data_IF_352499056429
#
_entry.id   IF_352499056429
#
_cell.length_a   1.000
_cell.length_b   1.000
_cell.length_c   1.000
_cell.angle_alpha   90.00
_cell.angle_beta   90.00
_cell.angle_gamma   90.00
#
_symmetry.space_group_name_H-M   'P 1'
#
loop_
_entity.id
_entity.type
_entity.pdbx_description
1 polymer ?
#
# COMPACT_ATOMS: atom_id res chain seq x y z
N UNK A 1 -64.54 49.08 6.67
CA UNK A 1 -63.16 49.72 7.05
C UNK A 1 -62.31 49.41 8.22
N UNK A 2 -60.82 48.80 8.00
CA UNK A 2 -59.89 48.26 8.18
C UNK A 2 -59.64 46.97 8.92
N UNK A 3 -58.78 46.12 8.26
CA UNK A 3 -58.46 45.21 7.71
C UNK A 3 -57.82 44.38 9.20
N UNK A 4 -57.25 43.17 9.24
CA UNK A 4 -56.28 42.44 10.49
C UNK A 4 -56.30 40.74 9.73
N UNK A 5 -55.72 40.59 8.46
CA UNK A 5 -55.15 39.56 8.11
C UNK A 5 -53.69 39.04 8.92
N UNK A 6 -53.89 38.62 10.23
CA UNK A 6 -53.07 38.06 11.02
C UNK A 6 -52.72 36.33 10.00
N UNK A 7 -51.93 36.85 9.24
CA UNK A 7 -51.42 35.40 8.34
C UNK A 7 -49.72 34.65 9.22
N UNK A 8 -50.36 33.83 10.67
CA UNK A 8 -49.55 33.38 10.81
C UNK A 8 -48.59 32.38 10.26
N UNK A 9 -47.27 32.87 8.90
CA UNK A 9 -46.61 32.00 8.65
C UNK A 9 -46.35 30.92 9.76
N UNK A 10 -46.61 29.74 9.78
CA UNK A 10 -45.77 28.11 10.19
C UNK A 10 -44.72 28.45 9.94
N UNK A 11 -43.24 28.51 10.92
CA UNK A 11 -41.68 28.72 10.67
C UNK A 11 -41.60 27.27 10.52
N UNK A 12 -42.40 25.94 10.76
CA UNK A 12 -41.92 24.81 10.76
C UNK A 12 -41.76 23.95 9.17
N UNK A 13 -42.08 24.91 8.07
CA UNK A 13 -41.94 23.89 6.27
C UNK A 13 -40.04 24.76 5.91
N UNK A 14 -39.70 26.00 6.34
CA UNK A 14 -38.65 26.08 5.74
C UNK A 14 -37.30 25.36 6.20
N UNK A 15 -37.27 25.17 8.19
CA UNK A 15 -36.21 24.35 8.62
C UNK A 15 -36.13 23.37 7.81
N UNK A 16 -37.70 22.49 7.25
CA UNK A 16 -37.80 20.97 6.71
C UNK A 16 -36.98 20.87 5.27
N UNK A 17 -37.44 22.29 4.35
CA UNK A 17 -36.35 22.20 3.03
C UNK A 17 -34.78 22.70 3.17
N UNK A 18 -34.64 23.85 4.18
CA UNK A 18 -33.42 24.02 4.82
C UNK A 18 -31.88 22.65 4.86
N UNK A 19 -33.07 21.60 5.91
CA UNK A 19 -32.44 20.71 6.21
C UNK A 19 -32.02 19.60 5.21
N UNK A 20 -33.11 19.39 4.08
CA UNK A 20 -33.18 18.50 3.34
C UNK A 20 -31.92 19.00 1.83
N UNK A 21 -32.03 20.54 1.91
CA UNK A 21 -31.21 21.09 0.77
C UNK A 21 -29.58 20.98 1.49
N UNK A 22 -29.05 21.05 3.00
CA UNK A 22 -28.23 20.76 3.40
C UNK A 22 -27.82 18.98 3.66
N UNK A 23 -28.55 18.68 3.48
CA UNK A 23 -28.27 17.03 3.75
C UNK A 23 -27.84 16.83 1.94
N UNK A 24 -28.74 16.92 0.98
CA UNK A 24 -28.41 16.68 -0.35
C UNK A 24 -26.88 17.33 -0.82
N UNK A 25 -26.53 18.57 -0.24
CA UNK A 25 -25.77 19.33 -0.40
C UNK A 25 -24.33 18.07 0.44
N UNK A 26 -24.64 17.99 1.51
CA UNK A 26 -23.73 16.96 2.10
C UNK A 26 -23.16 15.79 1.35
N UNK A 27 -24.29 14.91 0.93
CA UNK A 27 -24.73 13.98 -0.04
C UNK A 27 -23.30 14.32 -0.98
N UNK A 28 -23.30 15.05 -1.87
CA UNK A 28 -22.46 15.79 -2.87
C UNK A 28 -21.72 16.58 -2.32
N UNK A 29 -20.80 16.57 -1.53
CA UNK A 29 -19.86 16.99 -0.55
C UNK A 29 -19.02 15.09 -0.36
N UNK A 30 -20.08 14.69 -0.04
CA UNK A 30 -19.37 13.12 -0.09
C UNK A 30 -19.01 12.20 -1.72
N UNK A 31 -19.48 12.91 -2.25
CA UNK A 31 -19.19 12.25 -3.07
C UNK A 31 -17.85 13.47 -4.29
N UNK A 32 -17.03 13.44 -3.29
CA UNK A 32 -15.81 13.57 -3.99
C UNK A 32 -14.85 12.65 -4.96
N UNK A 33 -15.16 12.49 -6.05
CA UNK A 33 -14.33 11.36 -6.86
C UNK A 33 -12.79 11.41 -6.65
N UNK A 34 -12.19 11.86 -6.15
CA UNK A 34 -10.97 12.19 -5.56
C UNK A 34 -10.59 10.70 -5.30
N UNK A 35 -8.73 10.00 -5.56
CA UNK A 35 -8.19 9.27 -4.64
C UNK A 35 -7.82 9.44 -3.37
N UNK A 36 -8.38 8.49 -2.71
CA UNK A 36 -8.72 8.52 -1.00
C UNK A 36 -7.14 7.83 -0.52
N UNK A 37 -6.47 8.74 0.38
CA UNK A 37 -5.21 8.60 0.78
C UNK A 37 -4.94 7.06 1.19
N UNK A 38 -6.32 6.47 2.01
CA UNK A 38 -6.50 5.51 2.41
C UNK A 38 -5.64 4.09 0.96
N UNK A 39 -6.58 4.42 -0.12
CA UNK A 39 -6.55 3.60 -1.36
C UNK A 39 -4.96 3.86 -1.85
N UNK A 40 -4.38 5.13 -1.77
CA UNK A 40 -3.14 5.51 -2.45
C UNK A 40 -2.10 4.64 -1.29
N UNK A 41 -2.35 4.68 -0.20
CA UNK A 41 -1.35 3.70 1.14
C UNK A 41 -1.23 2.11 0.58
N UNK A 42 -2.69 1.92 0.22
CA UNK A 42 -2.82 0.56 0.23
C UNK A 42 -1.64 -0.07 -1.15
N UNK A 43 -2.16 0.75 -2.25
CA UNK A 43 -1.64 0.69 -3.72
C UNK A 43 -0.21 0.73 -3.36
N UNK A 44 0.47 1.68 -2.86
CA UNK A 44 2.03 1.56 -2.46
C UNK A 44 2.39 -0.27 -1.79
N UNK A 45 1.39 -0.56 -0.64
CA UNK A 45 1.72 -1.45 -0.18
C UNK A 45 1.84 -2.60 -1.13
N UNK A 46 0.94 -2.53 -2.41
CA UNK A 46 0.48 -3.73 -3.81
C UNK A 46 1.72 -3.79 -4.22
N UNK A 47 2.54 -2.56 -4.39
CA UNK A 47 3.68 -2.74 -5.16
C UNK A 47 4.63 -2.73 -4.78
N UNK A 48 5.05 -2.79 -3.29
CA UNK A 48 6.53 -3.64 -2.19
C UNK A 48 6.15 -5.21 -2.53
N UNK A 49 4.69 -5.62 -2.32
CA UNK A 49 4.38 -6.82 -2.67
C UNK A 49 4.65 -7.60 -3.52
N UNK A 50 4.66 -6.71 -4.72
CA UNK A 50 4.63 -7.29 -6.72
C UNK A 50 6.29 -7.22 -6.43
N UNK A 51 7.05 -5.68 -5.94
CA UNK A 51 8.21 -6.19 -5.97
C UNK A 51 9.01 -7.01 -5.19
N UNK A 52 8.32 -7.76 -4.21
CA UNK A 52 9.17 -9.00 -3.80
C UNK A 52 8.63 -10.44 -4.57
N UNK A 53 7.38 -9.82 -5.24
CA UNK A 53 7.33 -11.16 -5.85
C UNK A 53 8.08 -11.21 -7.47
N UNK A 54 8.87 -10.21 -7.98
CA UNK A 54 9.42 -10.04 -9.05
C UNK A 54 10.84 -10.13 -8.86
N UNK A 55 11.06 -10.04 -6.98
CA UNK A 55 12.37 -9.85 -7.01
C UNK A 55 12.63 -12.11 -6.97
N UNK A 56 11.36 -12.89 -5.87
CA UNK A 56 11.24 -14.15 -5.87
C UNK A 56 11.69 -14.84 -7.69
N UNK A 57 10.78 -14.35 -8.18
CA UNK A 57 10.63 -14.75 -9.91
C UNK A 57 12.10 -14.54 -10.54
N UNK A 58 13.23 -13.63 -10.28
CA UNK A 58 14.57 -13.13 -10.65
C UNK A 58 15.71 -13.99 -10.16
N UNK A 59 15.43 -14.63 -8.45
CA UNK A 59 16.04 -15.05 -7.36
C UNK A 59 15.89 -16.85 -7.59
N UNK A 60 14.88 -17.17 -8.01
CA UNK A 60 14.42 -18.90 -8.32
C UNK A 60 14.07 -19.29 -9.12
N UNK A 61 14.05 -18.12 -10.31
CA UNK A 61 13.83 -18.67 -11.85
C UNK A 61 15.03 -18.34 -13.14
N UNK A 62 15.19 -17.22 -12.83
CA UNK A 62 16.39 -16.14 -13.49
C UNK A 62 17.49 -15.61 -13.38
N UNK A 63 17.85 -16.70 -11.84
CA UNK A 63 19.30 -16.57 -11.41
C UNK A 63 20.13 -16.31 -12.19
N UNK A 64 19.96 -17.51 -13.06
CA UNK A 64 21.73 -17.81 -14.01
C UNK A 64 21.20 -17.81 -15.49
N UNK A 65 20.21 -16.49 -15.65
CA UNK A 65 19.27 -16.45 -17.39
C UNK A 65 20.03 -15.15 -17.31
N UNK A 66 19.72 -14.74 -18.70
CA UNK A 66 20.82 -13.46 -19.06
C UNK A 66 20.34 -12.38 -18.20
N UNK A 67 18.95 -12.17 -17.84
CA UNK A 67 18.41 -10.91 -17.20
C UNK A 67 18.87 -11.38 -15.75
N UNK A 68 18.99 -11.97 -14.85
CA UNK A 68 19.71 -12.15 -13.44
C UNK A 68 20.77 -12.08 -13.75
N UNK A 69 21.25 -12.31 -14.31
CA UNK A 69 23.20 -11.62 -14.56
C UNK A 69 23.06 -10.17 -14.93
N UNK A 70 22.51 -9.76 -15.57
CA UNK A 70 22.27 -8.17 -15.90
C UNK A 70 22.06 -7.72 -14.82
N UNK A 71 20.66 -8.10 -13.87
CA UNK A 71 20.39 -7.44 -12.97
C UNK A 71 21.12 -7.33 -11.74
N UNK A 72 21.92 -8.64 -11.45
CA UNK A 72 22.81 -8.34 -10.22
C UNK A 72 24.25 -8.28 -10.49
N UNK A 73 24.27 -8.16 -11.63
CA UNK A 73 25.99 -8.14 -12.23
C UNK A 73 27.02 -9.26 -12.17
N UNK A 74 26.27 -10.60 -12.04
CA UNK A 74 27.16 -11.43 -12.19
C UNK A 74 27.67 -12.28 -12.90
N UNK A 75 28.26 -12.82 -12.86
CA UNK A 75 29.24 -13.79 -13.97
C UNK A 75 28.23 -14.79 -14.21
N UNK A 76 28.19 -15.96 -15.11
CA UNK A 76 27.55 -17.51 -14.89
C UNK A 76 28.09 -17.88 -13.48
N UNK A 77 29.56 -18.18 -13.39
CA UNK A 77 30.12 -19.00 -13.07
C UNK A 77 30.09 -19.06 -11.08
N UNK A 78 29.71 -17.53 -11.24
CA UNK A 78 29.34 -17.44 -9.44
C UNK A 78 28.00 -17.13 -9.40
N UNK A 79 27.01 -16.72 -10.55
CA UNK A 79 25.24 -17.30 -10.11
C UNK A 79 25.29 -19.25 -10.32
N UNK A 80 25.79 -19.59 -10.72
CA UNK A 80 25.72 -21.21 -10.87
C UNK A 80 26.39 -21.45 -9.50
N UNK A 81 27.42 -20.95 -8.76
CA UNK A 81 27.82 -21.45 -7.54
C UNK A 81 26.72 -20.96 -6.28
N UNK A 82 25.94 -20.37 -6.75
CA UNK A 82 24.82 -19.27 -5.74
C UNK A 82 23.41 -19.75 -6.00
N UNK A 83 23.38 -20.76 -7.15
CA UNK A 83 21.84 -20.92 -7.75
C UNK A 83 20.86 -21.13 -6.27
N UNK A 84 21.14 -21.77 -5.48
CA UNK A 84 20.51 -22.64 -4.57
C UNK A 84 20.11 -21.59 -3.67
N UNK A 85 21.33 -21.04 -2.84
CA UNK A 85 21.21 -19.62 -1.79
C UNK A 85 20.45 -18.44 -2.13
N UNK A 86 20.29 -18.31 -3.51
CA UNK A 86 19.89 -17.29 -4.56
C UNK A 86 18.45 -18.03 -4.17
N UNK A 87 17.69 -18.76 -4.71
CA UNK A 87 16.60 -19.77 -4.44
C UNK A 87 15.85 -19.64 -3.29
N UNK A 88 16.59 -19.49 -2.53
CA UNK A 88 16.21 -19.72 -0.47
C UNK A 88 15.88 -18.24 -0.53
N UNK A 89 16.93 -17.12 -1.00
CA UNK A 89 16.37 -15.66 -0.71
C UNK A 89 15.19 -15.66 -1.36
N UNK A 90 15.04 -16.11 -2.88
CA UNK A 90 13.44 -15.60 -3.99
C UNK A 90 12.33 -16.35 -2.49
N UNK A 91 12.40 -17.46 -1.73
CA UNK A 91 11.46 -18.09 -1.27
C UNK A 91 10.96 -17.04 0.06
N UNK A 92 12.16 -16.25 0.72
CA UNK A 92 11.87 -15.99 2.07
C UNK A 92 11.28 -14.18 1.05
N UNK A 93 11.76 -13.71 0.38
CA UNK A 93 10.75 -12.57 -0.60
C UNK A 93 9.54 -12.73 -1.18
N UNK A 94 8.85 -14.14 -1.20
CA UNK A 94 7.55 -15.15 -1.88
C UNK A 94 7.03 -14.75 -0.25
N UNK A 95 7.59 -15.01 0.74
CA UNK A 95 6.65 -15.09 2.65
C UNK A 95 6.38 -13.35 2.75
N UNK A 96 7.32 -12.53 2.36
CA UNK A 96 7.14 -11.42 2.55
C UNK A 96 6.28 -10.61 1.91
N UNK A 97 5.95 -11.12 0.37
CA UNK A 97 4.86 -10.59 -0.50
C UNK A 97 3.41 -11.52 0.00
N UNK A 98 3.40 -12.71 0.70
CA UNK A 98 2.39 -13.39 0.93
C UNK A 98 1.77 -12.63 1.97
N UNK A 99 2.56 -12.08 2.69
CA UNK A 99 2.02 -11.45 4.38
C UNK A 99 1.82 -10.36 3.67
N UNK A 100 2.20 -9.47 3.14
CA UNK A 100 1.36 -8.00 2.56
C UNK A 100 0.28 -8.10 1.81
N UNK A 101 -0.01 -9.35 0.86
CA UNK A 101 -1.10 -9.61 0.50
C UNK A 101 -2.19 -10.31 1.45
N UNK A 102 -1.77 -10.78 2.24
CA UNK A 102 -2.67 -11.20 3.37
C UNK A 102 -3.27 -9.87 4.26
N UNK A 103 -2.14 -9.05 4.52
CA UNK A 103 -3.10 -7.95 5.44
C UNK A 103 -3.50 -7.03 4.33
N UNK A 104 -3.48 -6.81 3.18
CA UNK A 104 -4.08 -6.25 2.14
C UNK A 104 -5.83 -7.19 2.13
N UNK A 105 -5.79 -8.01 2.30
CA UNK A 105 -7.30 -8.93 1.76
C UNK A 105 -7.69 -9.29 3.07
N UNK A 106 -7.55 -8.92 4.36
CA UNK A 106 -7.79 -9.53 5.74
C UNK A 106 -8.85 -8.42 5.63
N UNK A 107 -10.65 -9.41 5.92
CA UNK A 107 -11.76 -8.70 5.91
C UNK A 107 -11.71 -8.28 7.54
N UNK A 108 -11.09 -8.35 8.26
CA UNK A 108 -10.72 -7.54 9.69
C UNK A 108 -9.88 -6.28 9.55
N UNK A 109 -10.22 -4.99 9.23
CA UNK A 109 -9.44 -3.38 8.94
C UNK A 109 -7.82 -3.47 9.99
N UNK A 110 -8.35 -3.45 10.90
CA UNK A 110 -7.64 -3.52 11.88
C UNK A 110 -6.22 -4.40 12.32
N UNK A 111 -7.13 -5.91 11.63
CA UNK A 111 -5.88 -7.07 12.30
C UNK A 111 -4.91 -6.73 10.61
N UNK A 112 -5.57 -6.49 9.41
CA UNK A 112 -5.05 -6.19 8.20
C UNK A 112 -3.70 -4.91 7.93
N UNK A 113 -4.17 -3.86 9.04
CA UNK A 113 -2.97 -2.78 9.20
C UNK A 113 -2.26 -3.49 9.88
N UNK A 114 -2.09 -4.10 11.14
CA UNK A 114 -1.47 -5.04 11.85
C UNK A 114 -0.04 -5.72 11.04
N UNK A 115 -0.74 -6.91 10.55
CA UNK A 115 -0.20 -7.41 9.51
C UNK A 115 0.46 -6.54 8.21
N UNK A 116 -0.08 -5.75 7.76
CA UNK A 116 0.87 -4.71 6.57
C UNK A 116 2.14 -3.87 7.52
N UNK A 117 1.97 -3.30 8.20
CA UNK A 117 2.89 -2.96 9.57
C UNK A 117 3.91 -4.19 9.83
N UNK A 118 3.90 -4.96 9.79
CA UNK A 118 5.10 -6.07 10.35
C UNK A 118 5.73 -6.77 9.53
N UNK A 119 5.14 -7.03 8.25
CA UNK A 119 5.68 -7.33 6.90
C UNK A 119 6.64 -5.80 6.35
N UNK A 120 5.92 -4.36 6.41
CA UNK A 120 6.62 -3.39 6.20
C UNK A 120 8.01 -3.43 6.67
N UNK A 121 7.81 -3.23 8.13
CA UNK A 121 8.75 -3.17 9.03
C UNK A 121 9.96 -4.50 8.85
N UNK A 122 9.63 -5.96 8.38
CA UNK A 122 10.94 -6.96 7.81
C UNK A 122 10.88 -6.43 6.68
N UNK A 123 10.49 -5.64 5.34
CA UNK A 123 11.12 -5.67 4.21
C UNK A 123 12.50 -4.27 4.23
N UNK A 124 11.97 -3.37 5.22
CA UNK A 124 12.57 -2.50 5.44
C UNK A 124 14.26 -2.70 6.29
N UNK A 125 13.98 -3.58 7.28
CA UNK A 125 14.84 -4.10 7.73
C UNK A 125 15.91 -5.34 6.80
N UNK A 126 15.14 -6.03 6.58
CA UNK A 126 15.99 -6.82 5.32
C UNK A 126 16.50 -6.20 4.35
N UNK A 127 15.72 -4.74 3.25
CA UNK A 127 16.70 -3.95 2.80
C UNK A 127 17.40 -3.05 3.22
N UNK A 128 17.67 -2.61 4.75
CA UNK A 128 18.66 -2.22 5.11
C UNK A 128 19.95 -3.27 5.88
N UNK A 129 19.81 -4.08 5.84
CA UNK A 129 20.73 -5.23 6.18
C UNK A 129 21.35 -5.80 4.44
N UNK A 130 20.39 -6.01 3.63
CA UNK A 130 21.28 -6.27 2.41
C UNK A 130 21.71 -5.09 1.72
N UNK A 131 21.64 -3.41 1.62
CA UNK A 131 21.99 -2.26 1.60
C UNK A 131 23.61 -2.14 1.85
N UNK A 132 23.78 -2.80 3.47
CA UNK A 132 24.54 -2.96 4.23
C UNK A 132 25.68 -3.76 3.81
N UNK A 133 25.40 -5.36 3.61
CA UNK A 133 25.89 -6.49 3.25
C UNK A 133 26.46 -6.78 1.79
N UNK A 134 25.17 -6.44 0.86
CA UNK A 134 25.21 -6.44 -0.33
C UNK A 134 25.52 -5.76 -1.47
N UNK A 135 24.47 -4.50 -1.49
CA UNK A 135 24.37 -3.41 -2.19
C UNK A 135 23.76 -2.06 -2.27
N UNK A 136 24.21 -1.35 -2.30
CA UNK A 136 23.41 0.00 -1.48
C UNK A 136 22.41 0.27 -2.56
N UNK A 137 22.36 -0.50 -3.66
CA UNK A 137 20.79 -0.33 -4.21
C UNK A 137 19.96 -0.93 -3.76
N UNK A 138 19.87 -2.09 -3.27
CA UNK A 138 18.99 -2.52 -2.13
C UNK A 138 18.43 -1.84 -1.19
N UNK A 139 18.70 -0.87 -1.13
CA UNK A 139 17.95 0.90 0.14
C UNK A 139 17.24 0.79 -0.85
N UNK A 140 17.39 1.44 -1.67
CA UNK A 140 16.82 2.25 -3.18
C UNK A 140 15.49 1.65 -3.62
N UNK A 141 15.40 0.18 -3.64
CA UNK A 141 14.38 -0.87 -4.66
C UNK A 141 13.55 -1.25 -3.67
N UNK A 142 14.08 -1.42 -2.67
CA UNK A 142 13.90 -2.73 -1.31
C UNK A 142 12.90 -1.83 -0.46
N UNK A 143 13.97 -1.25 0.72
CA UNK A 143 13.55 -0.28 2.03
C UNK A 143 13.14 0.95 2.24
N UNK A 144 13.45 2.14 0.86
CA UNK A 144 12.92 2.95 0.26
C UNK A 144 11.43 2.84 0.18
N UNK A 145 10.98 1.97 -0.70
CA UNK A 145 9.64 1.91 -0.85
C UNK A 145 8.67 1.31 -0.24
N UNK A 146 9.21 0.47 0.81
CA UNK A 146 8.49 -0.32 2.10
C UNK A 146 8.54 0.89 2.98
N UNK A 147 9.65 2.21 3.47
CA UNK A 147 9.56 3.01 4.07
C UNK A 147 8.53 4.13 3.92
N UNK A 148 8.15 4.33 2.57
CA UNK A 148 7.16 5.15 1.98
C UNK A 148 5.69 4.53 2.40
N UNK A 149 5.53 3.72 1.96
CA UNK A 149 4.91 2.94 1.98
C UNK A 149 3.70 2.73 3.37
N UNK A 150 4.85 2.51 4.59
CA UNK A 150 4.52 2.54 6.02
C UNK A 150 4.41 3.91 6.88
N UNK A 151 5.00 5.08 5.85
CA UNK A 151 4.55 6.16 6.68
C UNK A 151 3.37 6.65 5.98
N UNK A 152 3.14 6.38 4.73
CA UNK A 152 1.85 6.91 4.32
C UNK A 152 0.60 5.92 4.72
N UNK A 153 1.00 4.55 5.25
CA UNK A 153 -0.32 3.61 5.85
C UNK A 153 -0.43 4.22 6.85
N UNK A 154 0.28 4.57 8.00
CA UNK A 154 0.24 4.84 9.27
C UNK A 154 -0.27 6.71 9.37
N UNK A 155 -0.17 7.21 8.08
CA UNK A 155 -0.80 8.55 8.26
C UNK A 155 -2.54 8.60 8.01
N UNK A 156 -3.30 7.50 7.29
CA UNK A 156 -3.66 7.28 6.52
C UNK A 156 -5.33 6.39 7.55
N UNK A 157 -4.18 6.41 8.92
CA UNK A 157 -5.09 4.89 9.59
C UNK A 157 -6.19 5.63 10.86
#
# INVERSE_FOLDING_TARGET
MMAGDTGEVFPFSDNIRASAIAALAASFRLSNGGISMSLIANVLVALVAALHIYFLVLEMFLWTKPKGLATFGNTIEKAQASAVLAANQGLYNGFLAAGLIWGLLHPNPVFGFQIKVFFLLCVIVAGLYGGYSVSKKIVMVQALPAAIALILLCLVR
#
